data_IF_104303118809
#
_entry.id   IF_104303118809
#
_cell.length_a   1.000
_cell.length_b   1.000
_cell.length_c   1.000
_cell.angle_alpha   90.00
_cell.angle_beta   90.00
_cell.angle_gamma   90.00
#
_symmetry.space_group_name_H-M   'P 1'
#
loop_
_entity.id
_entity.type
_entity.pdbx_description
1 polymer ?
#
# COMPACT_ATOMS: atom_id res chain seq x y z
N UNK A 1 -21.19 -18.36 -39.20
CA UNK A 1 -20.00 -18.73 -38.65
C UNK A 1 -19.88 -20.45 -38.61
N UNK A 2 -18.97 -20.91 -38.28
CA UNK A 2 -17.90 -22.07 -38.08
C UNK A 2 -17.91 -21.75 -36.68
N UNK A 3 -17.13 -23.62 -36.26
CA UNK A 3 -17.54 -24.08 -34.91
C UNK A 3 -15.98 -23.09 -34.66
N UNK A 4 -14.87 -23.09 -35.45
CA UNK A 4 -13.45 -22.45 -35.47
C UNK A 4 -13.75 -21.09 -35.15
N UNK A 5 -14.86 -20.62 -35.64
CA UNK A 5 -15.15 -18.92 -35.16
C UNK A 5 -15.52 -18.70 -33.53
N UNK A 6 -16.11 -19.45 -33.13
CA UNK A 6 -17.12 -19.56 -32.37
C UNK A 6 -16.37 -19.75 -30.75
N UNK A 7 -15.19 -21.17 -31.18
CA UNK A 7 -14.59 -21.33 -30.43
C UNK A 7 -13.16 -20.14 -30.03
N UNK A 8 -12.75 -19.62 -31.15
CA UNK A 8 -11.83 -18.62 -30.98
C UNK A 8 -12.81 -17.46 -30.23
N UNK A 9 -13.86 -17.00 -30.85
CA UNK A 9 -14.37 -15.99 -29.94
C UNK A 9 -14.83 -16.15 -28.01
N UNK A 10 -15.16 -16.93 -28.03
CA UNK A 10 -15.19 -18.06 -26.87
C UNK A 10 -14.20 -17.61 -25.85
N UNK A 11 -13.15 -18.21 -26.74
CA UNK A 11 -11.25 -17.77 -26.06
C UNK A 11 -10.85 -16.39 -26.15
N UNK A 12 -11.58 -15.44 -26.87
CA UNK A 12 -10.82 -14.17 -26.39
C UNK A 12 -11.91 -13.99 -25.53
N UNK A 13 -13.41 -14.31 -25.94
CA UNK A 13 -14.08 -13.25 -24.35
C UNK A 13 -13.49 -13.85 -22.91
N UNK A 14 -13.21 -14.98 -22.91
CA UNK A 14 -13.01 -15.42 -21.81
C UNK A 14 -11.47 -15.13 -21.24
N UNK A 15 -10.21 -15.17 -22.07
CA UNK A 15 -9.22 -14.90 -22.00
C UNK A 15 -9.06 -13.12 -21.28
N UNK A 16 -9.56 -12.42 -22.11
CA UNK A 16 -10.19 -10.42 -21.99
C UNK A 16 -10.57 -10.66 -20.22
N UNK A 17 -11.79 -10.83 -20.06
CA UNK A 17 -12.64 -11.89 -18.53
C UNK A 17 -11.81 -11.77 -17.42
N UNK A 18 -10.73 -12.76 -17.89
CA UNK A 18 -9.86 -13.11 -17.09
C UNK A 18 -8.88 -12.14 -16.90
N UNK A 19 -8.01 -11.71 -17.52
CA UNK A 19 -7.15 -10.89 -17.79
C UNK A 19 -7.42 -9.60 -16.82
N UNK A 20 -8.70 -9.08 -17.08
CA UNK A 20 -9.60 -7.84 -16.50
C UNK A 20 -9.70 -7.84 -15.33
N UNK A 21 -10.21 -8.98 -15.22
CA UNK A 21 -10.40 -9.69 -13.26
C UNK A 21 -9.18 -9.52 -12.55
N UNK A 22 -8.19 -10.07 -12.90
CA UNK A 22 -7.03 -10.45 -12.23
C UNK A 22 -6.23 -8.85 -12.72
N UNK A 23 -6.19 -8.33 -13.21
CA UNK A 23 -5.54 -6.83 -13.53
C UNK A 23 -6.59 -5.91 -12.18
N UNK A 24 -7.08 -6.12 -12.39
CA UNK A 24 -8.83 -5.76 -11.13
C UNK A 24 -8.22 -5.85 -9.79
N UNK A 25 -8.06 -6.91 -9.62
CA UNK A 25 -7.86 -7.85 -8.06
C UNK A 25 -6.25 -7.28 -7.88
N UNK A 26 -4.77 -7.19 -8.33
CA UNK A 26 -4.22 -7.14 -8.19
C UNK A 26 -3.60 -5.84 -7.78
N UNK A 27 -4.28 -4.68 -8.67
CA UNK A 27 -4.54 -3.07 -8.65
C UNK A 27 -4.98 -2.70 -7.55
N UNK A 28 -6.22 -3.26 -7.27
CA UNK A 28 -6.87 -2.90 -5.77
C UNK A 28 -6.13 -3.33 -4.32
N UNK A 29 -5.21 -4.68 -4.18
CA UNK A 29 -4.64 -5.63 -3.16
C UNK A 29 -3.04 -4.74 -2.84
N UNK A 30 -2.48 -4.15 -4.38
CA UNK A 30 -1.24 -3.33 -4.13
C UNK A 30 -1.62 -1.74 -3.84
N UNK A 31 -3.10 -1.29 -4.40
CA UNK A 31 -3.44 -0.18 -3.80
C UNK A 31 -3.66 0.04 -2.31
N UNK A 32 -4.67 -0.92 -1.65
CA UNK A 32 -4.59 -1.20 0.21
C UNK A 32 -3.40 -1.33 0.38
N UNK A 33 -2.46 -1.81 0.28
CA UNK A 33 -1.56 -1.87 0.82
C UNK A 33 -0.24 -1.14 0.67
N UNK A 34 -0.32 -0.20 -0.26
CA UNK A 34 0.32 0.97 -0.15
C UNK A 34 -0.16 2.17 0.65
N UNK A 35 -1.79 1.94 0.65
CA UNK A 35 -2.52 3.05 1.52
C UNK A 35 -2.30 2.58 2.89
N UNK A 36 -2.38 1.55 3.10
CA UNK A 36 -1.96 0.92 4.87
C UNK A 36 -0.85 1.38 5.29
N UNK A 37 0.17 1.14 4.53
CA UNK A 37 2.15 1.72 4.49
C UNK A 37 2.05 3.13 4.72
N UNK A 38 1.24 3.61 3.69
CA UNK A 38 1.62 5.09 3.92
C UNK A 38 0.98 5.22 5.43
N UNK A 39 -0.21 5.24 5.51
CA UNK A 39 -1.34 5.49 6.83
C UNK A 39 -0.70 5.73 7.85
N UNK A 40 -0.19 4.35 8.23
CA UNK A 40 0.58 3.97 9.20
C UNK A 40 1.46 4.66 9.52
N UNK A 41 2.80 4.86 8.59
CA UNK A 41 4.03 5.92 8.90
C UNK A 41 3.93 7.15 8.76
N UNK A 42 2.69 7.59 8.14
CA UNK A 42 1.67 9.00 8.58
C UNK A 42 1.36 9.41 10.01
N UNK A 43 0.90 8.15 10.22
CA UNK A 43 -0.01 8.28 11.95
C UNK A 43 1.43 8.27 12.70
N UNK A 44 2.88 7.39 12.41
CA UNK A 44 3.61 7.00 13.19
C UNK A 44 4.47 8.69 13.29
N UNK A 45 4.70 8.96 12.28
CA UNK A 45 5.13 10.76 12.25
C UNK A 45 4.46 11.54 12.94
N UNK A 46 3.18 11.60 12.74
CA UNK A 46 2.16 12.57 13.51
C UNK A 46 2.18 12.31 15.36
N UNK A 47 2.19 10.94 15.58
CA UNK A 47 2.49 10.44 16.83
C UNK A 47 4.10 11.05 17.50
N UNK A 48 4.89 10.82 16.66
CA UNK A 48 6.32 11.38 17.05
C UNK A 48 6.50 12.77 17.39
N UNK A 49 5.93 13.64 16.39
CA UNK A 49 5.64 15.02 16.53
C UNK A 49 5.18 15.59 17.77
N UNK A 50 4.14 14.71 18.46
CA UNK A 50 3.58 14.92 19.92
C UNK A 50 4.40 14.63 20.61
N UNK A 51 5.04 13.66 21.14
CA UNK A 51 6.02 12.79 21.20
C UNK A 51 7.37 14.35 21.73
N UNK A 52 7.77 14.32 20.88
CA UNK A 52 9.06 14.93 20.59
C UNK A 52 8.43 16.54 21.63
N UNK A 53 7.75 16.96 20.96
CA UNK A 53 6.96 18.54 21.80
C UNK A 53 6.55 17.74 23.51
N UNK A 54 6.61 17.03 23.63
CA UNK A 54 6.48 16.27 25.42
C UNK A 54 7.53 16.18 25.79
N UNK A 55 8.97 16.33 25.69
CA UNK A 55 9.92 16.11 26.02
C UNK A 55 10.61 14.75 26.00
N UNK A 56 9.64 13.71 25.09
CA UNK A 56 10.41 12.13 25.10
C UNK A 56 11.46 11.99 24.36
N UNK A 57 12.38 10.71 24.95
CA UNK A 57 13.54 10.90 24.47
C UNK A 57 13.44 9.79 23.37
N UNK A 58 14.28 10.39 21.82
CA UNK A 58 14.72 10.07 20.57
C UNK A 58 14.77 8.40 20.81
N UNK A 59 14.88 7.70 21.69
CA UNK A 59 15.31 6.27 21.81
C UNK A 59 13.58 5.70 21.67
N UNK A 60 13.29 6.32 23.24
CA UNK A 60 11.93 6.01 23.33
C UNK A 60 10.84 5.75 21.62
N UNK A 61 10.58 7.17 21.09
CA UNK A 61 10.22 7.76 20.05
C UNK A 61 10.28 6.46 19.29
N UNK A 62 11.80 5.91 18.63
CA UNK A 62 11.88 5.30 17.98
C UNK A 62 11.51 4.07 17.82
N UNK A 63 11.89 3.13 19.57
CA UNK A 63 11.07 2.15 19.86
C UNK A 63 9.71 1.72 19.27
N UNK A 64 9.18 2.77 20.02
CA UNK A 64 7.52 2.92 19.97
C UNK A 64 6.71 3.28 18.41
N UNK A 65 7.49 3.95 17.58
CA UNK A 65 7.09 4.02 16.09
C UNK A 65 7.81 3.53 15.56
N UNK A 66 8.79 2.85 15.14
CA UNK A 66 9.59 2.09 14.05
C UNK A 66 10.56 3.51 13.65
N UNK A 67 10.15 4.29 13.56
CA UNK A 67 10.92 5.56 12.93
C UNK A 67 12.52 5.46 13.26
N UNK A 68 13.16 6.15 11.98
CA UNK A 68 14.29 6.36 12.04
C UNK A 68 15.13 7.19 13.08
N UNK A 69 16.36 7.29 13.35
CA UNK A 69 16.96 8.75 13.82
C UNK A 69 16.66 9.68 12.98
N UNK A 70 16.82 9.45 11.73
CA UNK A 70 16.95 10.72 10.77
C UNK A 70 15.77 11.27 10.71
N UNK A 71 14.31 10.56 10.47
CA UNK A 71 13.25 10.92 10.32
C UNK A 71 12.69 11.56 11.49
N UNK A 72 13.03 10.98 12.90
CA UNK A 72 12.65 11.81 14.12
C UNK A 72 13.68 13.22 14.56
N UNK A 73 14.88 13.33 13.53
CA UNK A 73 15.70 15.08 13.69
C UNK A 73 15.00 15.56 12.51
N UNK A 74 14.59 15.35 11.66
CA UNK A 74 13.73 16.17 10.93
C UNK A 74 12.24 16.33 11.37
N UNK A 75 11.78 15.68 12.25
CA UNK A 75 10.50 16.61 12.96
C UNK A 75 10.71 17.72 13.72
N UNK A 76 11.81 17.88 14.13
CA UNK A 76 12.16 19.24 14.91
C UNK A 76 12.23 20.23 14.00
#
# INVERSE_FOLDING_TARGET
MSIAQRLQEKGAKVGWAKGHQKGLEEGLEKGIEKGIKKGKHEANLATARTLLKNGISLELIMESTGLSREELISLQ
#
